data_IF_332847047238
#
_entry.id   IF_332847047238
#
_cell.length_a   1.000
_cell.length_b   1.000
_cell.length_c   1.000
_cell.angle_alpha   90.00
_cell.angle_beta   90.00
_cell.angle_gamma   90.00
#
_symmetry.space_group_name_H-M   'P 1'
#
loop_
_entity.id
_entity.type
_entity.pdbx_description
1 polymer ?
#
# COMPACT_ATOMS: atom_id res chain seq x y z
N UNK A 1 -70.59 10.98 10.04
CA UNK A 1 -69.44 11.72 10.79
C UNK A 1 -68.92 10.86 12.01
N UNK A 2 -67.87 9.83 11.30
CA UNK A 2 -66.94 9.01 12.13
C UNK A 2 -65.74 9.12 10.78
N UNK A 3 -64.61 9.47 10.83
CA UNK A 3 -63.12 9.26 10.22
C UNK A 3 -62.42 8.04 10.43
N UNK A 4 -62.40 7.16 9.39
CA UNK A 4 -61.19 6.28 9.67
C UNK A 4 -60.29 6.54 9.53
N UNK A 5 -59.12 6.55 10.75
CA UNK A 5 -57.69 6.78 10.74
C UNK A 5 -57.34 5.38 10.24
N UNK A 6 -56.03 5.37 9.58
CA UNK A 6 -55.06 4.02 10.03
C UNK A 6 -53.99 4.48 10.78
N UNK A 7 -53.90 3.10 11.42
CA UNK A 7 -52.83 3.01 12.00
C UNK A 7 -51.46 2.98 11.60
N UNK A 8 -50.57 4.01 12.07
CA UNK A 8 -49.00 3.71 11.67
C UNK A 8 -48.31 2.71 12.53
N UNK A 9 -48.29 1.37 11.64
CA UNK A 9 -47.05 0.53 11.92
C UNK A 9 -45.85 1.46 11.94
N UNK A 10 -45.32 1.48 13.02
CA UNK A 10 -43.77 2.30 13.28
C UNK A 10 -43.02 0.69 12.92
N UNK A 11 -42.72 0.11 12.20
CA UNK A 11 -41.36 -0.49 12.12
C UNK A 11 -40.05 0.02 12.23
N UNK A 12 -39.98 -0.41 13.47
CA UNK A 12 -38.54 -0.15 13.65
C UNK A 12 -37.54 -0.67 12.56
N UNK A 13 -36.68 0.40 12.02
CA UNK A 13 -35.26 0.12 11.10
C UNK A 13 -34.38 -0.29 12.43
N UNK A 14 -34.08 -1.77 12.00
CA UNK A 14 -33.13 -2.44 12.64
C UNK A 14 -31.94 -1.71 11.83
N UNK A 15 -31.27 -0.61 12.78
CA UNK A 15 -30.24 -0.52 11.90
C UNK A 15 -29.11 -2.28 11.83
N UNK A 16 -29.04 -2.26 10.57
CA UNK A 16 -28.36 -3.42 9.97
C UNK A 16 -26.75 -3.07 10.89
N UNK A 17 -26.62 -3.82 11.66
CA UNK A 17 -25.32 -4.31 12.48
C UNK A 17 -24.17 -4.67 10.93
N UNK A 18 -23.21 -3.66 10.46
CA UNK A 18 -22.62 -3.89 10.03
C UNK A 18 -21.99 -5.46 10.29
N UNK A 19 -21.89 -6.42 9.93
CA UNK A 19 -21.38 -8.00 10.33
C UNK A 19 -19.68 -7.39 9.94
N UNK A 20 -19.24 -7.87 10.95
CA UNK A 20 -17.89 -7.57 11.58
C UNK A 20 -17.18 -8.54 10.30
N UNK A 21 -16.83 -8.31 9.07
CA UNK A 21 -16.40 -9.16 8.16
C UNK A 21 -15.10 -10.17 9.13
N UNK A 22 -15.14 -11.16 9.23
CA UNK A 22 -14.48 -12.26 9.86
C UNK A 22 -12.74 -12.39 9.21
N UNK A 23 -11.88 -11.37 10.03
CA UNK A 23 -10.43 -11.31 9.31
C UNK A 23 -9.80 -12.63 9.59
N UNK A 24 -9.51 -13.10 8.74
CA UNK A 24 -8.78 -14.96 8.53
C UNK A 24 -7.66 -14.62 8.52
N UNK A 25 -7.40 -14.56 10.11
CA UNK A 25 -6.17 -14.73 11.01
C UNK A 25 -5.37 -16.04 10.72
N UNK A 26 -4.52 -15.89 10.14
CA UNK A 26 -2.93 -16.33 10.47
C UNK A 26 -3.57 -17.62 9.35
N UNK A 27 -4.13 -17.61 8.26
CA UNK A 27 -4.57 -18.53 6.96
C UNK A 27 -3.69 -18.70 6.41
N UNK A 28 -2.35 -17.99 6.78
CA UNK A 28 -1.52 -18.54 5.61
C UNK A 28 0.07 -18.54 6.58
N UNK A 29 0.17 -19.64 6.08
CA UNK A 29 1.74 -20.08 7.04
C UNK A 29 2.95 -20.01 6.13
N UNK A 30 2.94 -19.49 5.08
CA UNK A 30 4.30 -19.34 4.27
C UNK A 30 4.75 -18.09 4.30
N UNK A 31 3.55 -16.97 4.88
CA UNK A 31 4.37 -15.33 4.39
C UNK A 31 3.63 -14.49 5.17
N UNK A 32 4.55 -13.47 6.03
CA UNK A 32 3.87 -12.73 6.98
C UNK A 32 2.90 -11.66 5.72
N UNK A 33 2.25 -11.19 6.07
CA UNK A 33 1.10 -10.63 6.11
C UNK A 33 0.50 -9.33 6.23
N UNK A 34 0.66 -8.12 5.21
CA UNK A 34 -0.16 -7.07 5.94
C UNK A 34 -2.21 -7.15 5.00
N UNK A 35 -2.60 -7.06 6.40
CA UNK A 35 -3.81 -6.99 5.90
C UNK A 35 -4.29 -5.14 6.40
N UNK A 36 -5.24 -4.74 5.45
CA UNK A 36 -5.89 -3.62 5.58
C UNK A 36 -7.29 -3.45 6.46
N UNK A 37 -7.53 -4.68 6.48
CA UNK A 37 -8.77 -4.94 7.27
C UNK A 37 -8.11 -5.95 8.33
N UNK A 38 -8.44 -5.67 9.32
CA UNK A 38 -8.06 -5.58 10.91
C UNK A 38 -9.26 -6.32 11.85
N UNK A 39 -10.59 -5.90 11.41
CA UNK A 39 -11.54 -6.32 12.20
C UNK A 39 -12.11 -5.07 13.69
N UNK A 40 -12.12 -5.57 14.53
CA UNK A 40 -12.77 -5.03 15.89
C UNK A 40 -10.85 -5.05 16.99
N UNK A 41 -9.96 -6.17 16.60
CA UNK A 41 -8.71 -5.51 17.12
C UNK A 41 -7.49 -4.67 17.15
N UNK A 42 -8.01 -4.18 15.84
CA UNK A 42 -6.77 -2.63 15.72
C UNK A 42 -7.49 -1.65 15.85
N UNK A 43 -7.21 -0.58 15.60
CA UNK A 43 -8.04 0.63 15.34
C UNK A 43 -8.59 0.39 14.33
N UNK A 44 -10.06 1.37 14.44
CA UNK A 44 -11.00 0.90 12.78
C UNK A 44 -9.93 1.80 11.54
N UNK A 45 -10.17 1.24 10.28
CA UNK A 45 -8.90 1.93 9.23
C UNK A 45 -7.56 1.29 9.37
N UNK A 46 -6.91 1.05 10.56
CA UNK A 46 -5.18 1.03 11.08
C UNK A 46 -4.81 -0.29 10.27
N UNK A 47 -4.06 -0.79 9.43
CA UNK A 47 -3.88 -2.09 9.20
C UNK A 47 -2.83 -2.87 10.12
N UNK A 48 -2.93 -3.81 10.01
CA UNK A 48 -2.17 -4.47 10.86
C UNK A 48 -1.16 -5.86 10.04
N UNK A 49 -0.99 -6.49 10.80
CA UNK A 49 0.31 -7.38 10.19
C UNK A 49 0.16 -8.93 10.98
N UNK A 50 -0.17 -9.44 10.18
CA UNK A 50 0.40 -11.29 10.16
C UNK A 50 0.93 -11.54 9.94
N UNK A 51 2.00 -12.78 11.20
CA UNK A 51 3.38 -13.82 10.69
C UNK A 51 3.09 -15.28 10.45
N UNK A 52 3.78 -15.58 9.62
CA UNK A 52 3.95 -16.37 9.25
C UNK A 52 4.35 -17.58 10.41
N UNK A 53 5.10 -17.03 11.45
CA UNK A 53 5.56 -17.57 12.79
C UNK A 53 5.39 -16.66 13.62
N UNK A 54 5.26 -16.80 14.71
CA UNK A 54 5.49 -16.08 16.02
C UNK A 54 6.63 -15.77 16.43
N UNK A 55 7.75 -16.19 16.10
CA UNK A 55 9.26 -15.75 15.78
C UNK A 55 9.24 -14.86 15.09
N UNK A 56 8.28 -15.03 13.63
CA UNK A 56 8.78 -13.72 12.92
C UNK A 56 8.56 -12.32 13.22
N UNK A 57 7.57 -12.38 14.18
CA UNK A 57 7.01 -10.58 15.18
C UNK A 57 8.16 -10.18 16.04
N UNK A 58 8.30 -9.46 15.27
CA UNK A 58 9.45 -8.36 16.22
C UNK A 58 8.99 -7.05 16.61
N UNK A 59 8.82 -7.02 18.30
CA UNK A 59 8.72 -5.21 18.70
C UNK A 59 10.00 -4.53 18.40
N UNK A 60 11.54 -4.77 17.90
CA UNK A 60 12.13 -3.46 17.15
C UNK A 60 11.39 -3.41 15.74
N UNK A 61 10.26 -3.57 15.48
CA UNK A 61 9.07 -3.00 14.58
C UNK A 61 8.41 -1.71 15.55
N UNK A 62 8.70 -1.43 16.05
CA UNK A 62 7.83 -0.53 17.29
C UNK A 62 6.42 -0.77 17.41
N UNK A 63 5.89 -1.79 17.36
CA UNK A 63 4.52 -2.11 17.53
C UNK A 63 4.43 -3.46 18.24
N UNK A 64 3.36 -3.76 19.09
CA UNK A 64 3.32 -4.87 20.25
C UNK A 64 2.57 -6.48 19.21
N UNK A 65 3.88 -7.24 19.89
CA UNK A 65 3.44 -8.23 19.23
C UNK A 65 2.09 -9.19 19.56
N UNK A 66 1.20 -9.11 19.70
CA UNK A 66 -0.14 -9.90 20.00
C UNK A 66 -0.16 -11.15 20.18
N UNK A 67 -0.72 -12.22 20.25
CA UNK A 67 -0.54 -13.43 20.10
C UNK A 67 -2.19 -13.41 20.57
N UNK A 68 -2.31 -14.36 18.90
CA UNK A 68 -4.03 -14.08 18.92
C UNK A 68 -4.35 -15.54 18.83
N UNK A 69 -3.49 -17.06 19.16
CA UNK A 69 -3.30 -17.93 19.19
C UNK A 69 -2.02 -18.88 19.28
N UNK A 70 -1.83 -20.44 19.50
CA UNK A 70 -0.74 -20.53 19.60
C UNK A 70 0.45 -20.53 18.63
N UNK A 71 -0.37 -20.71 17.29
CA UNK A 71 0.61 -20.34 16.04
C UNK A 71 0.71 -19.02 15.63
N UNK A 72 0.00 -17.89 16.31
CA UNK A 72 -0.75 -17.04 15.07
C UNK A 72 -0.26 -15.59 16.11
N UNK A 73 0.85 -15.03 15.41
CA UNK A 73 0.92 -13.55 16.33
C UNK A 73 0.78 -12.53 15.35
N UNK A 74 -0.23 -11.12 15.60
CA UNK A 74 0.07 -10.19 15.15
C UNK A 74 0.27 -8.47 15.46
N UNK A 75 0.61 -7.72 14.49
CA UNK A 75 0.62 -6.48 14.70
C UNK A 75 -0.42 -5.65 14.65
N UNK A 76 -0.75 -4.24 15.28
CA UNK A 76 -1.44 -3.31 14.73
C UNK A 76 -0.59 -2.11 14.44
N UNK A 77 -0.58 -1.90 13.04
CA UNK A 77 -0.19 -0.59 13.05
C UNK A 77 -0.65 0.52 13.15
N UNK A 78 -0.80 0.75 14.37
CA UNK A 78 -1.54 1.99 15.44
C UNK A 78 -0.79 3.20 14.94
N UNK A 79 -2.07 4.16 14.46
CA UNK A 79 -1.65 5.46 13.56
C UNK A 79 -1.05 5.93 12.89
N UNK A 80 -1.60 5.35 11.59
CA UNK A 80 -1.03 5.75 10.11
C UNK A 80 -2.29 6.60 9.22
N UNK A 81 -3.40 5.78 9.60
CA UNK A 81 -4.76 6.43 8.96
C UNK A 81 -5.40 7.57 9.47
N UNK A 82 -4.80 8.40 10.37
CA UNK A 82 -5.34 9.89 10.51
C UNK A 82 -5.82 10.74 9.48
N UNK A 83 -5.04 10.83 8.80
CA UNK A 83 -5.65 11.47 7.75
C UNK A 83 -6.84 10.74 6.77
N UNK A 84 -7.99 11.70 6.53
CA UNK A 84 -9.08 11.24 5.73
C UNK A 84 -8.84 10.69 4.51
N UNK A 85 -8.91 9.37 3.82
CA UNK A 85 -8.95 8.97 2.36
C UNK A 85 -7.12 8.86 2.08
N UNK A 86 -6.26 8.78 3.07
CA UNK A 86 -4.61 8.26 2.98
C UNK A 86 -4.51 7.20 3.83
N UNK A 87 -4.17 6.00 2.76
CA UNK A 87 -4.18 4.88 3.89
C UNK A 87 -2.45 4.80 3.41
N UNK A 88 -1.66 4.99 4.65
CA UNK A 88 -0.07 4.67 4.54
C UNK A 88 0.12 3.16 4.95
N UNK A 89 1.49 2.44 5.04
CA UNK A 89 1.71 1.16 5.25
C UNK A 89 3.24 0.77 5.27
N UNK A 90 4.17 1.06 6.29
CA UNK A 90 5.44 1.05 6.63
C UNK A 90 5.71 -0.16 6.55
N UNK A 91 6.23 -0.51 5.91
CA UNK A 91 7.30 -2.15 5.75
C UNK A 91 8.34 -2.39 5.70
N UNK A 92 9.45 -2.80 6.59
CA UNK A 92 10.69 -2.68 6.58
C UNK A 92 10.85 -4.14 7.52
N UNK A 93 12.42 -4.41 7.22
CA UNK A 93 12.68 -5.48 7.82
C UNK A 93 13.48 -4.73 9.39
N UNK A 94 13.18 -5.13 10.31
CA UNK A 94 13.52 -4.63 11.90
C UNK A 94 14.96 -4.71 12.06
N UNK A 95 15.74 -3.33 12.32
CA UNK A 95 16.96 -3.34 12.60
C UNK A 95 17.70 -3.40 14.28
N UNK A 96 18.53 -3.73 14.43
CA UNK A 96 18.63 -3.61 15.67
C UNK A 96 19.19 -1.67 16.18
N UNK A 97 19.11 -1.04 14.98
CA UNK A 97 19.15 0.21 15.26
C UNK A 97 17.56 0.88 15.60
N UNK A 98 16.55 0.09 15.49
CA UNK A 98 15.33 0.64 15.69
C UNK A 98 14.63 0.87 16.42
N UNK A 99 15.19 0.38 17.70
CA UNK A 99 15.01 0.31 19.21
C UNK A 99 14.38 1.39 19.51
N UNK A 100 12.96 1.40 19.97
CA UNK A 100 11.84 1.73 20.69
C UNK A 100 11.76 2.24 22.32
N UNK A 101 12.07 3.23 22.75
CA UNK A 101 11.50 2.82 24.45
C UNK A 101 10.62 3.83 24.27
N UNK A 102 9.78 3.42 25.52
CA UNK A 102 7.78 3.84 25.78
C UNK A 102 8.28 5.37 26.25
N UNK A 103 9.34 5.97 26.57
CA UNK A 103 9.25 7.28 26.78
C UNK A 103 9.47 8.28 25.24
N UNK A 104 9.24 7.56 24.03
CA UNK A 104 9.52 8.16 23.04
C UNK A 104 7.70 8.29 22.06
N UNK A 105 6.74 7.53 22.90
CA UNK A 105 5.49 7.94 22.73
C UNK A 105 5.49 9.28 22.97
N UNK A 106 5.33 10.16 21.83
CA UNK A 106 4.86 11.30 21.72
C UNK A 106 6.15 12.46 21.18
N UNK A 107 7.33 11.77 20.82
CA UNK A 107 8.71 12.76 20.45
C UNK A 107 8.80 12.34 18.96
N UNK A 108 8.19 12.90 18.05
CA UNK A 108 9.23 13.35 16.74
C UNK A 108 8.26 12.62 15.64
N UNK A 109 8.18 13.15 14.14
CA UNK A 109 8.02 12.61 13.22
C UNK A 109 9.10 11.85 12.04
N UNK A 110 9.75 11.43 13.31
CA UNK A 110 11.34 10.99 12.35
C UNK A 110 11.28 9.32 12.59
N UNK A 111 9.97 8.90 13.22
CA UNK A 111 10.07 7.02 13.65
C UNK A 111 8.57 6.26 13.18
N UNK A 112 8.84 6.05 12.31
CA UNK A 112 7.07 5.01 12.19
C UNK A 112 7.09 4.07 12.45
N UNK A 113 6.23 3.07 13.21
CA UNK A 113 6.16 1.81 13.80
C UNK A 113 6.25 1.05 12.45
N UNK A 114 6.72 0.04 11.80
CA UNK A 114 6.65 -0.76 10.50
C UNK A 114 6.95 -2.22 10.91
N UNK A 115 6.39 -3.04 9.83
CA UNK A 115 6.61 -4.45 10.12
C UNK A 115 7.20 -5.24 9.15
N UNK A 116 8.07 -6.35 9.14
CA UNK A 116 8.25 -7.24 8.14
C UNK A 116 7.82 -8.20 7.64
N UNK A 117 7.65 -7.86 6.00
CA UNK A 117 6.20 -8.50 5.70
C UNK A 117 6.98 -9.19 4.03
N UNK A 118 6.18 -10.48 3.47
CA UNK A 118 6.37 -11.08 2.10
C UNK A 118 5.37 -10.48 1.52
N UNK A 119 3.84 -10.25 1.99
CA UNK A 119 2.74 -10.07 1.23
C UNK A 119 2.00 -9.28 1.80
N UNK A 120 1.27 -8.17 0.38
CA UNK A 120 0.26 -7.50 1.03
C UNK A 120 -1.19 -7.91 0.49
N UNK A 121 -2.01 -8.13 1.49
CA UNK A 121 -3.43 -9.36 0.97
C UNK A 121 -4.55 -9.14 1.82
N UNK A 122 -5.64 -9.42 1.69
CA UNK A 122 -6.84 -9.71 2.74
C UNK A 122 -7.44 -8.02 2.31
N UNK A 123 -7.38 -7.63 1.39
CA UNK A 123 -7.48 -6.11 1.35
C UNK A 123 -8.92 -5.45 1.46
N UNK A 124 -9.14 -4.26 2.45
CA UNK A 124 -10.62 -3.46 2.11
C UNK A 124 -10.28 -2.01 2.96
N UNK A 125 -9.93 -1.79 1.48
CA UNK A 125 -9.77 0.15 1.51
C UNK A 125 -11.39 0.89 1.72
N UNK A 126 -11.38 1.78 2.81
CA UNK A 126 -12.43 2.28 2.36
C UNK A 126 -12.93 3.33 1.50
N UNK A 127 -14.40 3.46 0.83
CA UNK A 127 -14.88 3.32 -0.49
C UNK A 127 -14.51 4.97 -1.11
N UNK A 128 -13.70 5.65 0.00
CA UNK A 128 -13.24 7.09 -0.06
C UNK A 128 -12.08 7.28 -0.48
N UNK A 129 -11.37 6.38 -0.24
CA UNK A 129 -9.52 6.06 -0.04
C UNK A 129 -9.69 6.39 -1.76
N UNK A 130 -8.72 7.73 -1.63
CA UNK A 130 -7.41 8.43 -2.94
C UNK A 130 -6.11 8.25 -2.56
N UNK A 131 -5.54 7.36 -1.93
CA UNK A 131 -4.13 7.76 -2.05
C UNK A 131 -4.07 6.21 -0.93
N UNK A 132 -2.48 5.82 -1.57
CA UNK A 132 -2.43 4.41 -0.90
C UNK A 132 -0.90 4.52 -1.23
N UNK A 133 0.02 4.52 0.33
CA UNK A 133 1.31 4.52 0.09
C UNK A 133 1.76 3.58 0.85
N UNK A 134 2.59 2.23 0.39
CA UNK A 134 3.25 1.58 0.69
C UNK A 134 5.11 1.71 1.14
N UNK A 135 5.52 1.73 2.06
CA UNK A 135 6.83 2.34 1.82
C UNK A 135 7.70 1.51 2.69
N UNK A 136 9.01 1.12 2.32
CA UNK A 136 10.42 0.39 2.87
C UNK A 136 10.71 1.43 3.72
N UNK A 137 10.14 2.33 4.78
CA UNK A 137 10.72 2.73 5.30
C UNK A 137 9.94 3.08 6.97
N UNK A 138 10.59 3.51 7.81
CA UNK A 138 10.60 4.21 8.95
C UNK A 138 11.15 5.45 9.41
N UNK A 139 11.65 5.89 8.32
CA UNK A 139 12.14 7.74 8.58
C UNK A 139 11.86 8.46 7.28
N UNK A 140 11.89 9.77 7.18
CA UNK A 140 12.33 10.83 6.32
C UNK A 140 13.19 11.28 5.40
N UNK A 141 13.92 10.40 5.73
CA UNK A 141 15.59 9.78 5.10
C UNK A 141 15.87 8.56 4.46
N UNK A 142 14.47 8.11 3.35
CA UNK A 142 14.52 6.63 2.44
C UNK A 142 15.74 6.32 1.87
N UNK A 143 16.47 5.41 2.23
CA UNK A 143 17.52 4.35 2.17
C UNK A 143 16.90 3.12 1.42
N UNK A 144 17.64 2.84 -0.13
CA UNK A 144 17.24 1.79 -0.35
C UNK A 144 17.73 0.49 -0.06
N UNK A 145 16.96 -0.60 -0.50
CA UNK A 145 17.56 -2.15 0.39
C UNK A 145 17.08 -2.64 1.68
N UNK A 146 15.91 -1.61 2.49
CA UNK A 146 15.45 -2.10 3.87
C UNK A 146 14.72 -3.61 3.88
N UNK A 147 14.04 -4.08 2.90
CA UNK A 147 13.04 -4.88 2.64
C UNK A 147 13.51 -6.07 1.60
N UNK A 148 12.75 -7.30 1.75
CA UNK A 148 12.97 -8.52 0.73
C UNK A 148 11.96 -8.13 -0.42
N UNK A 149 11.96 -8.54 -1.56
CA UNK A 149 11.03 -8.29 -2.16
C UNK A 149 9.37 -8.60 -1.97
N UNK A 150 8.65 -7.53 -1.91
CA UNK A 150 7.09 -7.72 -1.58
C UNK A 150 6.31 -8.02 -2.73
N UNK A 151 5.64 -9.62 -2.44
CA UNK A 151 4.68 -9.49 -3.38
C UNK A 151 3.12 -9.37 -3.46
N UNK A 152 2.44 -9.08 -4.18
CA UNK A 152 1.01 -8.36 -3.96
C UNK A 152 -0.33 -9.36 -4.75
N UNK A 153 -0.89 -9.48 -4.41
CA UNK A 153 -2.23 -10.58 -5.03
C UNK A 153 -2.77 -9.36 -5.83
N UNK A 154 -3.32 -10.19 -6.41
CA UNK A 154 -4.16 -9.29 -7.92
C UNK A 154 -5.20 -8.63 -6.93
N UNK A 155 -5.48 -8.69 -5.59
CA UNK A 155 -6.97 -8.26 -5.69
C UNK A 155 -6.11 -6.96 -4.41
N UNK A 156 -4.64 -6.61 -4.56
CA UNK A 156 -4.25 -5.52 -3.55
C UNK A 156 -4.74 -4.47 -3.48
N UNK A 157 -5.16 -3.80 -4.71
CA UNK A 157 -6.13 -2.83 -4.75
C UNK A 157 -7.66 -2.80 -5.00
N UNK A 158 -8.24 -3.60 -5.30
CA UNK A 158 -9.62 -3.68 -6.03
C UNK A 158 -10.60 -3.03 -5.48
N UNK A 159 -10.51 -3.13 -4.29
CA UNK A 159 -11.53 -1.89 -2.75
C UNK A 159 -11.46 -0.65 -3.10
N UNK A 160 -10.23 0.05 -3.22
CA UNK A 160 -9.96 1.19 -3.38
C UNK A 160 -10.58 2.17 -5.00
N UNK A 161 -11.66 1.29 -5.39
CA UNK A 161 -12.56 2.05 -6.56
C UNK A 161 -12.22 3.47 -7.16
N UNK A 162 -11.70 4.41 -5.98
CA UNK A 162 -11.93 5.80 -6.56
C UNK A 162 -10.19 6.13 -5.80
N UNK A 163 -9.28 5.28 -6.38
CA UNK A 163 -7.75 5.51 -6.33
C UNK A 163 -7.55 6.67 -7.19
N UNK A 164 -6.21 7.52 -6.76
CA UNK A 164 -6.26 8.29 -7.29
C UNK A 164 -4.43 8.40 -7.63
N UNK A 165 -4.27 8.11 -6.41
CA UNK A 165 -2.40 8.11 -6.13
C UNK A 165 -2.07 6.63 -5.47
N UNK A 166 -0.73 5.79 -6.27
CA UNK A 166 -0.37 5.01 -5.48
C UNK A 166 1.23 5.04 -5.46
N UNK A 167 1.66 5.04 -4.32
CA UNK A 167 3.17 5.11 -3.92
C UNK A 167 3.45 3.66 -3.30
N UNK A 168 4.67 2.96 -4.08
CA UNK A 168 4.94 1.96 -3.65
C UNK A 168 6.54 1.55 -4.02
N UNK A 169 6.93 3.16 -2.76
CA UNK A 169 8.34 2.93 -2.25
C UNK A 169 8.63 1.92 -1.64
N UNK A 170 10.55 1.95 -2.15
CA UNK A 170 11.55 1.15 -2.06
C UNK A 170 10.77 -0.40 -1.57
N UNK A 171 10.19 -1.21 -1.78
CA UNK A 171 9.46 -2.48 -1.62
C UNK A 171 10.34 -3.13 -2.40
N UNK A 172 11.64 -3.28 -2.63
CA UNK A 172 12.64 -4.14 -3.80
C UNK A 172 12.22 -4.99 -5.41
N UNK A 173 10.76 -4.33 -5.79
CA UNK A 173 10.28 -4.73 -6.64
C UNK A 173 11.34 -5.02 -8.00
N UNK A 174 11.23 -6.05 -8.29
CA UNK A 174 12.05 -6.15 -9.45
C UNK A 174 11.49 -6.32 -11.26
N UNK A 175 10.41 -6.30 -10.69
CA UNK A 175 9.31 -5.98 -12.19
C UNK A 175 8.18 -5.09 -11.90
N UNK A 176 7.58 -4.91 -12.63
CA UNK A 176 6.35 -3.92 -12.85
C UNK A 176 5.48 -4.78 -12.18
N UNK A 177 4.58 -4.11 -11.12
CA UNK A 177 2.89 -4.59 -10.40
C UNK A 177 2.23 -5.04 -11.53
N UNK A 178 1.92 -6.46 -11.93
CA UNK A 178 1.05 -6.89 -13.02
C UNK A 178 -0.52 -7.55 -12.30
N UNK A 179 -1.05 -7.60 -12.79
CA UNK A 179 -2.49 -8.07 -12.75
C UNK A 179 -3.40 -7.50 -11.57
N UNK A 180 -2.70 -6.60 -10.95
CA UNK A 180 -3.31 -5.21 -9.85
C UNK A 180 -3.54 -3.73 -9.48
N UNK A 181 -2.47 -3.26 -10.93
CA UNK A 181 -2.90 -1.94 -11.13
C UNK A 181 -4.52 -1.74 -11.30
N UNK A 182 -4.76 -0.24 -10.41
CA UNK A 182 -5.91 -0.13 -10.54
C UNK A 182 -6.02 1.49 -11.89
N UNK A 183 -6.59 0.79 -12.66
CA UNK A 183 -6.79 1.70 -13.65
C UNK A 183 -7.96 3.15 -13.97
N UNK A 184 -8.15 3.40 -12.09
CA UNK A 184 -8.03 4.97 -11.74
C UNK A 184 -7.25 5.93 -11.27
N UNK A 185 -6.21 5.23 -10.90
CA UNK A 185 -4.87 6.24 -10.85
C UNK A 185 -4.60 6.91 -11.83
N UNK A 186 -4.14 7.97 -11.58
CA UNK A 186 -3.32 8.93 -12.41
C UNK A 186 -2.04 9.81 -11.98
N UNK A 187 -1.37 9.01 -10.74
CA UNK A 187 -0.39 9.18 -10.09
C UNK A 187 0.30 7.78 -9.84
N UNK A 188 1.39 7.34 -10.40
CA UNK A 188 2.03 6.24 -9.85
C UNK A 188 3.47 6.23 -9.16
N UNK A 189 3.79 6.29 -8.24
CA UNK A 189 5.58 6.60 -7.94
C UNK A 189 5.89 4.81 -7.64
N UNK A 190 6.79 4.42 -8.17
CA UNK A 190 7.84 3.35 -8.04
C UNK A 190 9.13 3.25 -7.93
N UNK A 191 9.82 4.85 -6.68
CA UNK A 191 11.49 5.15 -6.64
C UNK A 191 11.65 4.24 -5.66
N UNK A 192 13.03 3.80 -5.65
CA UNK A 192 13.84 3.11 -5.19
C UNK A 192 13.91 2.05 -5.36
N UNK A 193 13.34 0.93 -6.02
CA UNK A 193 12.68 -0.27 -6.10
C UNK A 193 13.84 -0.81 -7.05
N UNK A 194 13.64 -1.99 -7.67
CA UNK A 194 15.12 -2.69 -8.64
C UNK A 194 14.56 -2.75 -9.77
N UNK A 195 13.80 -2.36 -9.97
CA UNK A 195 12.96 -2.46 -11.46
C UNK A 195 14.02 -2.25 -12.56
N UNK A 196 14.15 -3.32 -13.32
CA UNK A 196 15.12 -3.03 -14.80
C UNK A 196 13.96 -3.01 -16.26
N UNK A 197 12.91 -2.90 -16.28
CA UNK A 197 12.40 -2.41 -17.44
C UNK A 197 11.05 -1.93 -17.10
N UNK A 198 10.28 -1.04 -17.81
CA UNK A 198 8.80 -0.42 -17.25
C UNK A 198 8.05 -1.16 -18.76
N UNK A 199 8.57 -2.03 -19.54
CA UNK A 199 7.87 -2.75 -20.17
C UNK A 199 7.01 -3.96 -19.80
N UNK A 200 5.91 -4.12 -19.42
CA UNK A 200 5.27 -5.83 -19.49
C UNK A 200 4.87 -6.43 -20.79
N UNK A 201 4.59 -7.73 -20.70
CA UNK A 201 3.72 -8.02 -21.74
C UNK A 201 1.89 -8.04 -20.64
N UNK A 202 1.81 -7.30 -19.50
CA UNK A 202 0.58 -7.20 -19.05
C UNK A 202 -0.53 -6.13 -19.70
N UNK A 203 -1.48 -6.36 -19.84
CA UNK A 203 -2.07 -5.53 -20.50
C UNK A 203 -2.90 -4.63 -19.66
N UNK A 204 -3.15 -4.98 -18.45
CA UNK A 204 -3.22 -4.13 -17.56
C UNK A 204 -2.43 -2.93 -16.97
N UNK A 205 -1.24 -3.38 -16.70
CA UNK A 205 -0.09 -2.40 -16.58
C UNK A 205 0.01 -1.36 -17.47
N UNK A 206 -0.20 -1.88 -19.26
CA UNK A 206 -0.15 -0.99 -20.12
C UNK A 206 -1.29 -0.22 -20.30
N UNK A 207 -2.51 -0.71 -19.82
CA UNK A 207 -3.62 0.43 -19.90
C UNK A 207 -3.37 1.38 -18.60
N UNK A 208 -3.18 1.43 -17.28
CA UNK A 208 -3.11 2.24 -16.61
C UNK A 208 -1.58 2.85 -17.08
N UNK A 209 -0.57 2.63 -17.28
CA UNK A 209 0.43 3.55 -18.48
C UNK A 209 0.06 5.03 -18.68
N UNK A 210 -0.97 4.05 -19.69
CA UNK A 210 -1.97 5.23 -21.17
C UNK A 210 -2.58 6.08 -20.49
N UNK A 211 -2.91 5.85 -18.90
CA UNK A 211 -3.77 7.36 -18.32
C UNK A 211 -3.04 8.27 -17.05
N UNK A 212 -1.56 7.99 -17.04
CA UNK A 212 -1.03 8.56 -16.34
C UNK A 212 -0.79 9.89 -16.21
N UNK A 213 -1.12 10.40 -15.44
CA UNK A 213 -0.38 12.32 -15.79
C UNK A 213 0.95 12.39 -14.94
N UNK A 214 1.36 11.07 -14.45
CA UNK A 214 2.67 11.71 -13.31
C UNK A 214 3.10 10.11 -13.14
N UNK A 215 4.49 9.76 -13.44
CA UNK A 215 5.20 8.20 -13.34
C UNK A 215 6.26 8.83 -12.67
N UNK A 216 6.76 8.35 -11.28
CA UNK A 216 8.04 8.14 -10.79
C UNK A 216 8.82 7.04 -10.69
N UNK A 217 9.55 6.70 -11.44
CA UNK A 217 10.29 5.88 -11.56
C UNK A 217 12.16 5.88 -11.14
N UNK A 218 12.25 6.65 -10.34
CA UNK A 218 13.80 7.39 -10.29
C UNK A 218 14.31 6.17 -9.28
N UNK A 219 15.79 5.81 -9.48
CA UNK A 219 16.62 4.92 -8.44
C UNK A 219 16.25 3.85 -8.56
N UNK A 220 15.77 3.02 -10.02
CA UNK A 220 15.62 1.83 -10.39
C UNK A 220 16.90 1.25 -11.02
N UNK A 221 16.62 0.31 -11.66
CA UNK A 221 17.85 -0.36 -12.73
C UNK A 221 17.29 -0.55 -14.11
N UNK A 222 16.43 0.51 -14.48
CA UNK A 222 16.31 0.30 -15.72
C UNK A 222 17.22 1.16 -16.80
N UNK A 223 17.53 0.42 -17.79
CA UNK A 223 18.47 0.12 -18.55
C UNK A 223 18.21 1.69 -20.09
N UNK A 224 16.99 1.08 -20.16
CA UNK A 224 16.38 1.49 -21.56
C UNK A 224 14.81 2.17 -21.14
N UNK A 225 14.31 3.48 -21.85
CA UNK A 225 13.17 3.17 -21.61
C UNK A 225 12.44 3.74 -23.38
N UNK A 226 11.57 2.97 -23.63
CA UNK A 226 10.83 2.90 -25.05
C UNK A 226 9.62 2.61 -25.19
N UNK A 227 8.79 3.47 -24.27
CA UNK A 227 7.19 3.53 -23.83
C UNK A 227 6.63 4.80 -24.33
N UNK A 228 5.92 5.08 -24.95
CA UNK A 228 4.95 6.03 -24.64
C UNK A 228 3.72 6.27 -24.28
N UNK A 229 3.78 7.36 -23.38
CA UNK A 229 2.75 7.95 -22.36
C UNK A 229 2.47 8.95 -22.94
N UNK A 230 0.99 8.90 -23.64
CA UNK A 230 0.49 10.17 -24.25
C UNK A 230 -0.34 11.17 -23.30
N UNK A 231 -0.39 10.73 -22.23
CA UNK A 231 -1.18 11.69 -21.27
C UNK A 231 -0.29 12.15 -20.18
N UNK A 232 1.07 11.88 -19.95
CA UNK A 232 1.75 12.03 -19.12
C UNK A 232 2.25 13.79 -19.39
N UNK A 233 2.53 13.83 -17.83
CA UNK A 233 3.04 15.76 -17.76
C UNK A 233 4.14 15.59 -17.15
N UNK A 234 4.66 14.64 -15.81
CA UNK A 234 5.63 14.65 -15.16
C UNK A 234 5.74 13.07 -15.29
N UNK A 235 7.27 13.06 -15.30
CA UNK A 235 8.29 11.48 -15.51
C UNK A 235 9.53 11.80 -14.91
N UNK A 236 9.85 11.33 -13.73
CA UNK A 236 11.14 11.28 -13.59
C UNK A 236 11.70 9.76 -13.38
N UNK A 237 13.03 9.65 -14.22
CA UNK A 237 13.68 8.21 -14.35
C UNK A 237 15.14 8.99 -14.00
N UNK A 238 15.69 9.36 -12.92
CA UNK A 238 17.10 10.34 -12.27
C UNK A 238 17.03 9.05 -11.64
N UNK A 239 18.76 8.24 -11.60
CA UNK A 239 19.06 7.67 -11.04
C UNK A 239 18.74 6.43 -10.99
N UNK A 240 18.52 6.44 -12.09
CA UNK A 240 18.61 4.58 -13.36
C UNK A 240 19.44 4.46 -13.74
N UNK A 241 19.54 3.30 -15.04
CA UNK A 241 21.22 2.74 -15.61
C UNK A 241 20.56 3.03 -16.77
N UNK A 242 20.11 3.95 -17.55
CA UNK A 242 19.83 4.59 -18.82
C UNK A 242 21.40 4.65 -19.42
N UNK A 243 21.52 3.82 -20.34
CA UNK A 243 22.25 3.65 -21.05
C UNK A 243 22.51 4.86 -22.22
N UNK A 244 21.70 5.13 -22.29
CA UNK A 244 21.04 6.69 -23.44
C UNK A 244 19.81 7.30 -22.67
N UNK A 245 19.92 8.32 -23.62
CA UNK A 245 18.86 9.68 -23.25
C UNK A 245 17.55 8.81 -24.29
N UNK A 246 16.57 8.73 -23.65
CA UNK A 246 15.55 7.98 -24.14
C UNK A 246 14.52 8.97 -24.71
N UNK A 247 14.83 8.79 -26.61
CA UNK A 247 14.50 9.18 -27.47
C UNK A 247 13.11 9.43 -27.73
N UNK A 248 12.24 8.31 -27.11
CA UNK A 248 10.65 8.23 -26.91
C UNK A 248 10.02 9.34 -26.19
N UNK A 249 10.42 9.92 -25.63
CA UNK A 249 9.75 11.27 -24.89
C UNK A 249 9.76 12.20 -25.63
N UNK A 250 10.30 12.36 -26.95
CA UNK A 250 9.78 13.28 -27.76
C UNK A 250 8.74 13.38 -28.40
N UNK A 251 7.95 12.34 -28.45
CA UNK A 251 6.71 11.68 -28.95
C UNK A 251 5.76 12.39 -28.11
N UNK A 252 5.65 12.52 -26.36
CA UNK A 252 4.99 12.87 -25.60
C UNK A 252 4.93 14.42 -25.44
N UNK A 253 4.09 14.73 -26.42
CA UNK A 253 3.82 15.74 -26.34
C UNK A 253 2.99 16.88 -25.01
N UNK A 254 2.14 15.58 -24.28
CA UNK A 254 2.40 16.85 -22.87
C UNK A 254 3.59 16.97 -21.69
N UNK A 255 4.46 16.14 -21.98
CA UNK A 255 5.60 16.18 -21.14
C UNK A 255 5.75 17.50 -20.46
N UNK A 256 5.76 17.80 -19.48
CA UNK A 256 6.26 19.09 -18.82
C UNK A 256 6.99 19.30 -18.32
N UNK A 257 7.56 18.11 -16.99
CA UNK A 257 8.38 17.92 -16.27
C UNK A 257 9.27 16.60 -16.57
N UNK A 258 10.46 16.64 -16.65
CA UNK A 258 11.93 15.44 -16.46
C UNK A 258 12.40 15.42 -15.84
#
# INVERSE_FOLDING_TARGET
>A
MRLLWPALLLGSASAASSSSSDVSWCSNSSASAVLTNCGSVCTTGDPCVQYSSSSSCSELSRNDCVKHSSSCTYQCLDAYNSVSKKVTVFVKEPASSDAWTASASGSSAAAFPSAAIDTVSGVQYAEATRNIQITGFDDTSVQKGSLKEVSFDANSFSTATVLEDLILTNLDLSAMPTGFLPTTISLLNLNKNTLTSVTDSDDAVTTTLQSLTSLNLSDNSIAAFDVVLPTITTLDLSDNKLDAFPSVIFNMSNLNIL
#
